data_IF_957932928839
#
_entry.id   IF_957932928839
#
_cell.length_a   1.000
_cell.length_b   1.000
_cell.length_c   1.000
_cell.angle_alpha   90.00
_cell.angle_beta   90.00
_cell.angle_gamma   90.00
#
_symmetry.space_group_name_H-M   'P 1'
#
loop_
_entity.id
_entity.type
_entity.pdbx_description
1 polymer ?
#
# COMPACT_ATOMS: atom_id res chain seq x y z
N UNK A 1 -12.53 28.89 45.88
CA UNK A 1 -11.60 28.88 44.49
C UNK A 1 -11.30 27.60 43.93
N UNK A 2 -11.85 26.98 43.12
CA UNK A 2 -11.81 25.30 42.82
C UNK A 2 -12.38 25.48 41.23
N UNK A 3 -10.87 25.13 41.08
CA UNK A 3 -10.41 25.72 39.03
C UNK A 3 -10.92 24.06 38.69
N UNK A 4 -11.81 24.20 38.12
CA UNK A 4 -12.57 23.40 36.82
C UNK A 4 -11.54 23.14 36.08
N UNK A 5 -11.09 22.29 36.06
CA UNK A 5 -10.19 21.80 34.49
C UNK A 5 -10.94 21.22 33.15
N UNK A 6 -11.12 22.41 32.71
CA UNK A 6 -12.15 21.55 30.98
C UNK A 6 -11.38 20.90 30.26
N UNK A 7 -11.38 19.47 30.76
CA UNK A 7 -10.95 18.44 29.43
C UNK A 7 -11.10 18.95 28.26
N UNK A 8 -10.78 19.91 27.10
CA UNK A 8 -11.11 19.66 25.66
C UNK A 8 -11.08 18.21 25.35
N UNK A 9 -12.12 17.93 25.01
CA UNK A 9 -11.52 16.73 24.20
C UNK A 9 -11.86 16.76 22.65
N UNK A 10 -10.44 17.12 22.42
CA UNK A 10 -10.32 16.75 21.23
C UNK A 10 -11.22 15.64 19.76
N UNK A 11 -11.87 16.12 19.67
CA UNK A 11 -12.82 14.71 18.99
C UNK A 11 -11.68 14.94 17.44
N UNK A 12 -11.08 14.54 17.64
CA UNK A 12 -10.05 13.86 16.01
C UNK A 12 -10.86 13.35 15.08
N UNK A 13 -11.24 14.13 14.36
CA UNK A 13 -12.44 13.29 13.21
C UNK A 13 -11.63 12.71 12.40
N UNK A 14 -11.42 11.21 12.84
CA UNK A 14 -11.21 10.30 11.35
C UNK A 14 -11.63 10.48 10.42
N UNK A 15 -10.86 11.50 9.34
CA UNK A 15 -11.38 11.18 8.22
C UNK A 15 -10.58 10.02 7.16
N UNK A 16 -11.08 9.17 7.45
CA UNK A 16 -10.70 8.07 6.42
C UNK A 16 -10.81 8.69 5.21
N UNK A 17 -9.70 8.17 4.38
CA UNK A 17 -9.65 8.71 2.63
C UNK A 17 -10.75 7.68 2.02
N UNK A 18 -12.04 8.04 2.07
CA UNK A 18 -12.35 7.14 0.71
C UNK A 18 -12.06 7.63 -0.22
N UNK A 19 -11.64 7.37 -0.98
CA UNK A 19 -11.50 7.23 -2.72
C UNK A 19 -12.56 6.48 -3.08
N UNK A 20 -13.75 6.62 -3.01
CA UNK A 20 -14.86 6.48 -3.88
C UNK A 20 -15.08 6.46 -5.05
N UNK A 21 -15.66 5.48 -5.78
CA UNK A 21 -16.20 5.71 -7.66
C UNK A 21 -14.45 5.29 -8.06
N UNK A 22 -13.33 4.71 -7.32
CA UNK A 22 -12.30 4.69 -8.60
C UNK A 22 -12.45 3.81 -9.83
N UNK A 23 -12.45 3.71 -10.58
CA UNK A 23 -13.00 3.47 -12.49
C UNK A 23 -12.38 3.51 -13.21
N UNK A 24 -12.70 2.81 -14.29
CA UNK A 24 -11.67 2.98 -16.10
C UNK A 24 -12.84 3.59 -16.85
N UNK A 25 -12.73 5.08 -17.16
CA UNK A 25 -13.76 5.44 -18.11
C UNK A 25 -13.26 5.50 -19.84
N UNK A 26 -14.35 5.13 -20.79
CA UNK A 26 -13.92 4.96 -22.18
C UNK A 26 -14.14 6.60 -22.97
N UNK A 27 -13.53 7.56 -22.85
CA UNK A 27 -13.70 8.86 -23.39
C UNK A 27 -13.14 8.87 -25.02
N UNK A 28 -13.90 9.79 -25.67
CA UNK A 28 -13.67 10.39 -26.99
C UNK A 28 -13.91 12.19 -26.66
N UNK A 29 -13.95 12.93 -27.62
CA UNK A 29 -14.10 13.82 -27.99
C UNK A 29 -15.51 14.54 -26.98
N UNK A 30 -16.28 13.30 -27.00
CA UNK A 30 -17.75 13.64 -26.50
C UNK A 30 -17.37 13.55 -24.69
N UNK A 31 -16.26 12.61 -24.74
CA UNK A 31 -16.40 12.25 -22.86
C UNK A 31 -17.50 11.46 -22.52
N UNK A 32 -17.13 11.32 -21.08
CA UNK A 32 -17.94 10.53 -19.90
C UNK A 32 -18.10 11.53 -18.83
N UNK A 33 -19.71 11.17 -17.88
CA UNK A 33 -19.82 11.32 -17.23
C UNK A 33 -19.65 10.88 -15.73
N UNK A 34 -19.17 11.61 -15.10
CA UNK A 34 -18.59 10.99 -13.51
C UNK A 34 -19.03 11.83 -12.43
N UNK A 35 -19.02 11.17 -11.22
CA UNK A 35 -20.11 11.36 -10.00
C UNK A 35 -19.56 11.99 -8.84
N UNK A 36 -19.62 12.60 -8.44
CA UNK A 36 -18.91 13.68 -7.01
C UNK A 36 -19.58 14.03 -6.11
N UNK A 37 -19.34 14.43 -5.17
CA UNK A 37 -20.05 15.00 -3.92
C UNK A 37 -19.37 16.42 -3.96
N UNK A 38 -19.63 17.80 -3.29
CA UNK A 38 -19.71 19.06 -3.02
C UNK A 38 -17.87 19.63 -2.60
N UNK A 39 -18.11 18.33 -1.71
CA UNK A 39 -16.91 18.56 -0.96
C UNK A 39 -15.53 17.83 -1.41
N UNK A 40 -15.66 17.06 -2.91
CA UNK A 40 -14.65 16.15 -3.45
C UNK A 40 -13.93 16.94 -4.76
N UNK A 41 -12.63 16.58 -4.80
CA UNK A 41 -12.07 17.23 -6.05
C UNK A 41 -12.09 15.73 -6.77
N UNK A 42 -12.13 15.97 -7.91
CA UNK A 42 -11.66 14.67 -8.83
C UNK A 42 -10.14 14.75 -9.26
N UNK A 43 -9.70 13.35 -9.45
CA UNK A 43 -8.80 13.29 -10.14
C UNK A 43 -8.59 12.33 -11.55
N UNK A 44 -8.08 12.82 -12.42
CA UNK A 44 -7.96 11.70 -14.05
C UNK A 44 -6.35 11.58 -14.20
N UNK A 45 -6.53 9.87 -14.30
CA UNK A 45 -5.34 9.30 -14.94
C UNK A 45 -4.77 10.14 -16.45
N UNK A 46 -3.96 8.99 -16.17
CA UNK A 46 -3.15 9.24 -18.13
C UNK A 46 -4.07 8.47 -18.50
N UNK A 47 -4.37 9.23 -19.96
CA UNK A 47 -4.73 8.61 -21.40
C UNK A 47 -3.99 7.44 -21.65
N UNK A 48 -4.56 6.43 -22.04
CA UNK A 48 -4.13 5.56 -23.14
C UNK A 48 -3.82 6.01 -24.49
N UNK A 49 -3.49 4.83 -25.11
CA UNK A 49 -2.12 5.62 -26.58
C UNK A 49 -3.14 4.62 -27.57
N UNK A 50 -4.61 4.62 -27.36
CA UNK A 50 -4.98 3.91 -28.46
C UNK A 50 -5.25 5.07 -29.99
N UNK A 51 -4.83 6.11 -30.15
CA UNK A 51 -4.97 6.87 -30.50
C UNK A 51 -3.91 7.70 -30.90
N UNK A 52 -2.75 8.31 -31.94
CA UNK A 52 -1.72 8.71 -32.03
C UNK A 52 -1.94 10.04 -31.87
N UNK A 53 -2.76 10.87 -32.01
CA UNK A 53 -2.98 12.34 -31.74
C UNK A 53 -2.85 13.01 -30.87
N UNK A 54 -2.38 13.85 -30.55
CA UNK A 54 -1.84 14.98 -29.44
C UNK A 54 -3.08 15.38 -28.58
N UNK A 55 -2.97 15.53 -27.44
CA UNK A 55 -4.02 16.41 -26.91
C UNK A 55 -3.96 15.68 -25.22
N UNK A 56 -4.83 16.25 -24.26
CA UNK A 56 -4.86 15.87 -22.94
C UNK A 56 -6.19 15.54 -22.72
N UNK A 57 -6.18 15.07 -21.18
CA UNK A 57 -7.35 14.95 -20.63
C UNK A 57 -8.00 16.09 -19.88
N UNK A 58 -9.44 16.22 -20.78
CA UNK A 58 -10.30 17.79 -20.01
C UNK A 58 -11.20 17.34 -18.98
N UNK A 59 -11.00 18.07 -17.92
CA UNK A 59 -12.45 17.71 -16.48
C UNK A 59 -12.73 19.13 -16.65
N UNK A 60 -14.27 18.61 -16.27
CA UNK A 60 -15.06 19.62 -16.66
C UNK A 60 -15.89 19.90 -15.26
N UNK A 61 -15.97 19.96 -14.11
CA UNK A 61 -16.80 19.95 -12.76
C UNK A 61 -18.39 20.75 -13.26
N UNK A 62 -19.46 20.45 -12.85
CA UNK A 62 -20.91 21.33 -13.75
C UNK A 62 -21.19 21.90 -12.57
N UNK A 63 -20.80 21.48 -11.17
CA UNK A 63 -20.95 21.69 -9.90
C UNK A 63 -22.34 21.84 -9.56
N UNK A 64 -23.10 20.48 -10.47
CA UNK A 64 -24.53 19.71 -9.96
C UNK A 64 -24.28 18.47 -9.30
N UNK A 65 -23.05 17.88 -9.43
CA UNK A 65 -22.69 16.64 -8.89
C UNK A 65 -21.91 15.98 -9.80
N UNK A 66 -22.21 16.21 -11.18
CA UNK A 66 -21.86 15.38 -12.38
C UNK A 66 -20.56 16.53 -12.85
N UNK A 67 -19.53 15.79 -13.49
CA UNK A 67 -17.82 16.38 -13.67
C UNK A 67 -18.06 15.42 -15.11
N UNK A 68 -17.85 16.39 -16.47
CA UNK A 68 -17.56 15.55 -17.14
C UNK A 68 -15.96 15.42 -17.93
N UNK A 69 -15.63 14.17 -18.37
CA UNK A 69 -14.19 14.32 -18.29
C UNK A 69 -13.76 13.35 -20.39
N UNK A 70 -13.38 14.12 -20.74
CA UNK A 70 -12.84 13.54 -22.11
C UNK A 70 -11.10 13.99 -22.43
N UNK A 71 -11.42 12.94 -23.35
CA UNK A 71 -10.05 13.21 -24.59
C UNK A 71 -10.21 14.38 -24.94
N UNK A 72 -9.33 15.80 -25.50
CA UNK A 72 -9.59 16.93 -25.91
C UNK A 72 -7.98 16.92 -26.87
N UNK A 73 -8.30 16.66 -27.88
CA UNK A 73 -7.26 17.12 -28.86
C UNK A 73 -6.93 18.61 -28.87
N UNK A 74 -5.71 18.70 -29.13
CA UNK A 74 -5.05 20.36 -29.10
C UNK A 74 -5.59 20.77 -30.24
N UNK A 75 -5.98 22.56 -30.50
CA UNK A 75 -7.23 22.72 -31.26
C UNK A 75 -6.15 22.87 -32.54
N UNK A 76 -5.10 22.85 -33.15
CA UNK A 76 -4.67 22.72 -34.35
C UNK A 76 -4.91 21.49 -34.82
N UNK A 77 -5.17 20.93 -34.32
CA UNK A 77 -5.78 19.15 -35.29
C UNK A 77 -7.39 19.67 -35.34
N UNK A 78 -8.26 18.19 -35.95
CA UNK A 78 -10.06 18.44 -36.51
C UNK A 78 -10.80 17.87 -35.12
N UNK A 79 -10.29 17.66 -34.01
CA UNK A 79 -11.25 17.29 -32.86
C UNK A 79 -11.90 16.02 -32.95
N UNK A 80 -11.46 15.56 -33.55
CA UNK A 80 -11.80 13.72 -33.68
C UNK A 80 -11.14 13.04 -33.45
N UNK A 81 -11.13 11.91 -32.22
CA UNK A 81 -10.40 11.27 -31.79
C UNK A 81 -11.03 9.52 -31.24
N UNK A 82 -10.28 8.73 -31.30
CA UNK A 82 -10.39 7.50 -31.13
C UNK A 82 -10.31 7.08 -29.58
N UNK A 83 -11.53 6.52 -28.58
CA UNK A 83 -11.67 6.06 -27.54
C UNK A 83 -10.52 5.84 -26.69
N UNK A 84 -9.79 6.53 -25.58
CA UNK A 84 -9.20 6.45 -24.76
C UNK A 84 -9.57 5.55 -23.49
N UNK A 85 -8.71 5.25 -22.74
CA UNK A 85 -9.23 4.98 -21.38
C UNK A 85 -8.57 5.68 -20.56
N UNK A 86 -9.19 6.03 -19.42
CA UNK A 86 -8.82 7.00 -18.34
C UNK A 86 -9.27 6.11 -16.89
N UNK A 87 -8.82 6.67 -16.21
CA UNK A 87 -8.71 6.37 -14.84
C UNK A 87 -9.29 7.34 -13.98
N UNK A 88 -10.32 7.58 -12.94
CA UNK A 88 -10.47 8.56 -12.64
C UNK A 88 -10.98 7.99 -11.45
N UNK A 89 -10.65 9.16 -10.19
CA UNK A 89 -11.16 9.00 -8.61
C UNK A 89 -11.02 10.03 -7.91
N UNK A 90 -12.50 9.92 -6.98
CA UNK A 90 -12.36 11.03 -6.47
C UNK A 90 -12.21 11.25 -5.28
N UNK A 91 -11.80 12.58 -4.37
CA UNK A 91 -11.22 12.39 -2.84
C UNK A 91 -11.78 13.64 -2.54
N UNK A 92 -12.07 13.84 -0.81
CA UNK A 92 -12.57 14.98 -0.37
C UNK A 92 -11.16 15.67 0.17
N UNK A 93 -11.63 17.41 -0.11
CA UNK A 93 -10.56 18.40 0.17
C UNK A 93 -10.10 18.20 1.26
N UNK A 94 -8.47 18.48 1.67
CA UNK A 94 -8.10 18.54 3.17
C UNK A 94 -7.00 17.49 3.32
N UNK A 95 -6.55 17.47 4.56
CA UNK A 95 -5.64 16.62 4.61
C UNK A 95 -5.94 15.20 5.40
N UNK A 96 -5.90 14.20 5.28
CA UNK A 96 -5.90 12.97 5.43
C UNK A 96 -5.15 12.39 5.71
N UNK A 97 -4.77 11.63 7.02
CA UNK A 97 -3.99 10.47 7.74
C UNK A 97 -4.46 9.28 7.74
N UNK A 98 -3.75 8.48 7.08
CA UNK A 98 -4.10 7.20 7.03
C UNK A 98 -3.48 5.98 8.25
N UNK A 99 -4.21 4.66 8.46
CA UNK A 99 -3.81 3.77 9.40
C UNK A 99 -2.42 3.46 9.08
N UNK A 100 -1.66 3.34 8.09
CA UNK A 100 -0.40 3.39 7.21
C UNK A 100 0.79 4.21 7.73
N UNK A 101 0.03 5.23 8.09
CA UNK A 101 0.61 6.65 8.59
C UNK A 101 1.26 7.50 7.04
N UNK A 102 0.60 6.64 5.83
CA UNK A 102 0.38 7.81 5.09
C UNK A 102 -0.34 9.30 5.10
N UNK A 103 0.03 10.37 4.47
CA UNK A 103 -0.75 11.71 4.05
C UNK A 103 -0.80 11.58 3.24
N UNK A 104 -2.14 11.87 2.80
CA UNK A 104 -2.90 12.50 1.59
C UNK A 104 -3.81 13.67 1.34
N UNK A 105 -3.43 14.98 0.88
CA UNK A 105 -3.25 16.06 1.17
C UNK A 105 -4.49 16.57 -0.38
N UNK A 106 -5.62 17.02 -0.18
CA UNK A 106 -6.30 17.43 -1.36
C UNK A 106 -6.74 18.80 -1.27
N UNK A 107 -6.01 19.51 -2.28
CA UNK A 107 -6.33 21.36 -2.48
C UNK A 107 -6.67 21.55 -3.67
N UNK A 108 -7.25 22.98 -4.00
CA UNK A 108 -7.37 23.79 -5.09
C UNK A 108 -7.10 25.21 -5.27
N UNK A 109 -6.46 25.41 -6.45
CA UNK A 109 -6.23 26.47 -6.91
C UNK A 109 -6.64 27.18 -7.99
N UNK A 110 -6.62 28.13 -8.38
CA UNK A 110 -6.83 29.14 -9.39
C UNK A 110 -5.38 29.12 -10.36
N UNK A 111 -4.82 28.69 -11.12
CA UNK A 111 -3.64 28.55 -12.15
C UNK A 111 -4.40 29.41 -13.46
N UNK A 112 -3.23 30.04 -14.30
CA UNK A 112 -2.78 30.40 -15.54
C UNK A 112 -1.32 29.76 -15.78
N UNK A 113 -1.45 30.65 -17.26
CA UNK A 113 0.16 30.54 -18.12
C UNK A 113 1.61 30.69 -17.04
N UNK A 114 1.52 31.27 -15.85
CA UNK A 114 2.27 31.76 -15.09
C UNK A 114 2.98 30.76 -13.69
N UNK A 115 3.82 30.37 -13.69
CA UNK A 115 4.27 29.25 -12.71
C UNK A 115 4.20 29.96 -11.61
N UNK A 116 3.34 29.81 -10.64
CA UNK A 116 3.00 30.09 -8.97
C UNK A 116 3.69 29.12 -7.99
N UNK A 117 4.16 29.24 -6.89
CA UNK A 117 4.35 28.80 -5.97
C UNK A 117 2.98 28.45 -4.53
N UNK A 118 2.87 27.14 -4.27
CA UNK A 118 1.88 26.54 -3.58
C UNK A 118 2.30 25.97 -2.29
N UNK A 119 2.05 26.18 -0.91
CA UNK A 119 1.97 25.97 -0.29
C UNK A 119 0.90 24.89 0.29
N UNK A 120 1.72 23.52 1.08
CA UNK A 120 0.78 22.99 1.92
C UNK A 120 0.02 23.34 2.79
N UNK A 121 -0.72 22.51 3.70
CA UNK A 121 -1.39 22.77 4.77
C UNK A 121 -0.07 22.90 6.08
N UNK A 122 0.24 22.13 6.32
CA UNK A 122 1.70 21.97 6.46
C UNK A 122 2.81 21.46 6.30
N UNK A 123 3.85 21.19 6.89
CA UNK A 123 5.36 20.92 6.21
C UNK A 123 5.19 19.27 6.29
N UNK A 124 5.14 18.36 4.99
CA UNK A 124 5.04 16.88 5.10
C UNK A 124 6.65 16.54 5.51
N UNK A 125 6.22 14.62 5.96
CA UNK A 125 7.81 14.75 6.70
C UNK A 125 8.43 14.27 6.14
N UNK A 126 8.69 14.42 4.22
CA UNK A 126 9.55 13.86 3.52
C UNK A 126 8.41 15.13 2.16
N UNK A 127 9.65 14.91 1.31
CA UNK A 127 9.05 15.35 -0.35
C UNK A 127 8.12 14.54 -0.50
N UNK A 128 6.56 15.07 -0.78
CA UNK A 128 6.21 13.69 -1.45
C UNK A 128 5.67 13.65 -3.07
N UNK A 129 4.61 12.83 -3.21
CA UNK A 129 3.88 12.92 -4.62
C UNK A 129 3.23 13.71 -4.60
N UNK A 130 3.35 14.69 -5.72
CA UNK A 130 1.92 15.71 -6.24
C UNK A 130 1.63 15.40 -7.46
N UNK A 131 0.19 15.65 -7.59
CA UNK A 131 -0.59 15.01 -9.10
C UNK A 131 -1.43 16.44 -9.08
N UNK A 132 -1.74 16.66 -10.17
CA UNK A 132 -2.71 18.22 -10.70
C UNK A 132 -3.91 16.78 -12.12
N UNK A 133 -4.85 17.77 -11.34
CA UNK A 133 -6.17 17.57 -12.54
C UNK A 133 -6.93 19.02 -12.31
N UNK A 134 -6.78 19.46 -13.85
CA UNK A 134 -8.02 20.64 -13.54
C UNK A 134 -9.31 20.36 -13.44
N UNK A 135 -9.79 21.02 -13.13
CA UNK A 135 -11.40 21.17 -12.66
C UNK A 135 -12.30 22.04 -13.34
N UNK A 136 -11.83 22.90 -14.31
CA UNK A 136 -12.73 24.01 -15.05
C UNK A 136 -11.63 23.95 -16.22
N UNK A 137 -12.83 24.45 -17.55
CA UNK A 137 -12.31 24.38 -19.08
C UNK A 137 -12.66 25.76 -18.52
N UNK A 138 -12.30 27.10 -18.11
CA UNK A 138 -13.17 28.85 -18.96
C UNK A 138 -12.49 28.84 -19.89
N UNK A 139 -11.52 28.65 -20.89
CA UNK A 139 -10.85 29.19 -21.73
C UNK A 139 -11.81 28.39 -23.16
N UNK A 140 -11.38 28.71 -23.89
CA UNK A 140 -12.11 27.94 -25.38
C UNK A 140 -11.10 26.96 -25.47
N UNK A 141 -9.52 26.46 -25.08
CA UNK A 141 -8.83 25.26 -25.33
C UNK A 141 -8.25 25.00 -24.49
N UNK A 142 -7.97 23.81 -24.78
CA UNK A 142 -7.34 22.68 -23.18
C UNK A 142 -6.65 22.87 -22.73
N UNK A 143 -6.07 22.61 -21.92
CA UNK A 143 -4.65 22.98 -21.14
C UNK A 143 -4.23 21.35 -21.00
N UNK A 144 -2.86 21.33 -20.33
CA UNK A 144 -2.15 20.49 -19.05
C UNK A 144 -2.05 21.21 -18.00
N UNK A 145 -2.04 20.85 -16.66
CA UNK A 145 -1.25 21.38 -15.90
C UNK A 145 0.21 20.59 -14.94
N UNK A 146 0.74 21.30 -15.34
CA UNK A 146 2.19 21.20 -14.90
C UNK A 146 2.72 21.38 -13.20
N UNK A 147 3.54 20.54 -12.58
CA UNK A 147 4.01 20.57 -11.54
C UNK A 147 5.57 20.54 -11.34
N UNK A 148 6.02 21.77 -10.94
CA UNK A 148 7.67 21.47 -10.93
C UNK A 148 8.13 22.32 -9.50
N UNK A 149 9.54 21.90 -8.67
CA UNK A 149 10.14 22.28 -7.42
C UNK A 149 9.33 21.74 -6.34
N UNK A 150 9.10 20.53 -6.38
CA UNK A 150 8.57 19.98 -4.83
C UNK A 150 9.36 19.78 -3.73
N UNK A 151 9.36 20.48 -3.22
CA UNK A 151 9.59 20.21 -1.87
C UNK A 151 8.65 19.74 -0.54
N UNK A 152 9.66 19.79 1.21
CA UNK A 152 8.04 19.13 1.82
C UNK A 152 7.35 20.35 2.53
N UNK A 153 7.43 21.58 1.44
CA UNK A 153 6.67 22.67 2.10
C UNK A 153 5.61 23.39 1.31
N UNK A 154 6.09 22.63 -0.02
CA UNK A 154 4.80 23.37 -1.02
C UNK A 154 5.50 22.79 -2.17
N UNK A 155 5.23 23.04 -3.39
CA UNK A 155 5.47 22.90 -5.47
C UNK A 155 4.99 24.27 -5.98
N UNK A 156 5.63 24.28 -7.26
CA UNK A 156 5.06 25.03 -8.11
C UNK A 156 4.20 24.39 -9.08
N UNK A 157 2.96 25.14 -9.67
CA UNK A 157 2.15 24.71 -10.24
C UNK A 157 1.70 25.83 -11.46
N UNK A 158 1.93 25.35 -13.22
CA UNK A 158 0.71 26.09 -13.91
C UNK A 158 0.03 25.15 -14.77
N UNK A 159 -0.97 25.94 -15.66
CA UNK A 159 -1.43 25.32 -16.46
C UNK A 159 -0.19 25.84 -18.26
N UNK A 160 -0.87 24.85 -18.92
CA UNK A 160 0.40 25.12 -20.32
C UNK A 160 -1.19 24.75 -21.20
N UNK A 161 -0.99 25.60 -22.58
CA UNK A 161 -1.80 25.00 -23.37
C UNK A 161 -1.15 25.30 -24.67
N UNK A 162 -1.52 24.98 -25.97
CA UNK A 162 -0.82 24.72 -26.78
C UNK A 162 0.40 25.81 -27.34
N UNK A 163 1.54 25.69 -27.61
CA UNK A 163 2.23 26.50 -28.23
C UNK A 163 1.96 27.68 -28.62
N UNK A 164 1.28 27.35 -29.71
CA UNK A 164 1.01 28.80 -30.42
C UNK A 164 -0.10 29.64 -29.98
N UNK A 165 -0.64 28.97 -28.80
CA UNK A 165 -1.67 29.46 -28.01
C UNK A 165 -1.62 31.39 -27.45
N UNK A 166 -2.43 31.99 -27.39
CA UNK A 166 -2.78 33.69 -26.92
C UNK A 166 -3.60 33.47 -25.27
N UNK A 167 -4.24 32.57 -25.05
CA UNK A 167 -4.87 31.77 -24.02
C UNK A 167 -4.13 31.67 -22.80
N UNK A 168 -3.25 32.44 -22.49
CA UNK A 168 -2.19 32.00 -21.14
C UNK A 168 -2.59 32.43 -19.85
N UNK A 169 -3.55 34.00 -19.96
CA UNK A 169 -3.73 34.52 -18.98
C UNK A 169 -5.40 34.10 -18.33
N UNK A 170 -5.85 33.59 -19.48
CA UNK A 170 -6.94 32.36 -18.19
C UNK A 170 -7.05 32.05 -17.08
N UNK A 171 -7.39 31.61 -16.09
CA UNK A 171 -7.21 31.01 -14.73
C UNK A 171 -8.41 30.29 -14.77
N UNK A 172 -7.62 28.53 -14.47
CA UNK A 172 -8.11 27.25 -14.70
C UNK A 172 -8.34 27.00 -13.13
N UNK A 173 -9.46 26.56 -12.02
CA UNK A 173 -9.18 25.59 -11.14
C UNK A 173 -8.60 24.35 -11.38
N UNK A 174 -7.79 24.09 -11.17
CA UNK A 174 -7.08 22.61 -10.52
C UNK A 174 -6.87 22.63 -8.86
N UNK A 175 -6.87 20.76 -9.03
CA UNK A 175 -7.27 20.16 -7.77
C UNK A 175 -5.88 19.55 -7.85
N UNK A 176 -5.07 19.67 -6.86
CA UNK A 176 -3.73 19.01 -6.26
C UNK A 176 -4.01 17.83 -5.46
N UNK A 177 -3.44 17.00 -5.52
CA UNK A 177 -3.15 15.75 -4.59
C UNK A 177 -1.57 15.48 -4.43
N UNK A 178 -1.50 15.60 -3.12
CA UNK A 178 0.35 15.86 -2.55
C UNK A 178 -0.03 14.68 -1.67
N UNK A 179 0.77 13.61 -1.09
CA UNK A 179 0.70 11.80 -1.01
C UNK A 179 2.07 12.07 -0.41
N UNK A 180 2.32 12.03 1.05
CA UNK A 180 3.50 11.19 2.00
C UNK A 180 3.35 10.22 1.87
N UNK A 181 3.91 9.18 2.41
CA UNK A 181 3.99 7.68 2.04
C UNK A 181 5.28 7.25 2.95
N UNK A 182 5.42 6.64 4.32
CA UNK A 182 6.43 6.02 5.20
C UNK A 182 7.43 4.99 3.58
N UNK A 183 6.51 4.35 3.78
CA UNK A 183 7.07 3.54 2.41
C UNK A 183 6.24 3.66 0.87
N UNK A 184 7.24 3.64 -0.18
CA UNK A 184 6.47 3.89 -1.04
C UNK A 184 5.46 3.11 -2.50
N UNK A 185 4.48 2.79 -1.00
CA UNK A 185 3.48 2.01 -1.25
C UNK A 185 2.70 1.55 0.20
N UNK A 186 1.38 1.17 0.06
CA UNK A 186 0.77 0.99 1.22
C UNK A 186 -0.61 1.16 1.15
N UNK A 187 -1.89 1.10 2.07
CA UNK A 187 -3.05 0.98 1.75
C UNK A 187 -4.28 1.92 2.80
N UNK A 188 -4.73 2.47 1.88
CA UNK A 188 -5.57 2.82 2.30
C UNK A 188 -6.67 2.63 3.66
N UNK A 189 -7.56 3.46 4.45
CA UNK A 189 -8.07 3.14 5.24
C UNK A 189 -9.56 2.19 4.77
N UNK A 190 -10.00 2.73 2.94
CA UNK A 190 -11.08 2.28 2.99
C UNK A 190 -10.63 1.27 1.93
N UNK A 191 -9.62 0.32 2.20
CA UNK A 191 -8.67 -0.88 1.75
C UNK A 191 -8.29 -1.08 0.62
N UNK A 192 -8.40 -0.24 0.00
CA UNK A 192 -7.82 0.46 -1.50
C UNK A 192 -5.67 0.65 -1.11
N UNK A 193 -5.25 -0.47 -1.89
CA UNK A 193 -3.66 -0.41 -2.01
C UNK A 193 -3.71 0.34 -3.09
N UNK A 194 -2.31 1.06 -2.76
CA UNK A 194 -1.30 2.26 -3.77
C UNK A 194 -0.01 1.75 -3.83
N UNK A 195 0.20 2.25 -5.03
CA UNK A 195 1.97 1.95 -4.87
C UNK A 195 2.84 3.19 -5.66
N UNK A 196 3.40 4.30 -5.12
CA UNK A 196 4.18 4.89 -5.42
C UNK A 196 5.79 4.90 -6.16
N UNK A 197 6.05 5.73 -7.60
CA UNK A 197 6.78 5.53 -8.30
C UNK A 197 7.64 6.81 -8.67
N UNK A 198 8.70 7.63 -9.06
CA UNK A 198 9.15 8.41 -9.62
C UNK A 198 10.14 7.50 -10.83
N UNK A 199 9.98 7.97 -11.91
CA UNK A 199 10.95 7.54 -13.13
C UNK A 199 11.09 8.88 -13.50
N UNK A 200 12.64 8.38 -14.30
CA UNK A 200 12.51 9.95 -15.42
C UNK A 200 12.19 8.76 -16.71
N UNK A 201 11.56 10.21 -17.57
CA UNK A 201 10.49 9.93 -18.83
C UNK A 201 11.00 10.66 -19.97
N UNK A 202 10.84 10.15 -20.69
CA UNK A 202 10.96 10.65 -22.12
C UNK A 202 9.67 10.90 -23.55
N UNK A 203 10.14 11.10 -24.21
CA UNK A 203 9.33 10.39 -25.65
C UNK A 203 9.60 8.93 -26.03
N UNK A 204 10.58 9.07 -25.07
CA UNK A 204 10.90 7.03 -25.45
C UNK A 204 9.49 6.49 -24.48
N UNK A 205 9.46 5.31 -24.52
CA UNK A 205 8.49 4.19 -23.60
C UNK A 205 8.82 4.08 -22.30
N UNK A 206 8.78 4.29 -21.21
CA UNK A 206 9.15 4.02 -19.54
C UNK A 206 8.54 3.31 -18.98
N UNK A 207 8.99 2.22 -18.75
CA UNK A 207 8.15 1.32 -17.99
C UNK A 207 7.97 1.70 -16.71
N UNK A 208 6.52 1.43 -16.28
CA UNK A 208 6.08 1.34 -14.43
C UNK A 208 4.83 0.84 -14.37
N UNK A 209 5.76 -0.38 -13.57
CA UNK A 209 4.54 -1.44 -13.10
C UNK A 209 3.90 -2.48 -14.13
N UNK A 210 2.73 -2.62 -14.36
CA UNK A 210 1.86 -3.52 -15.45
C UNK A 210 1.77 -2.42 -16.81
N UNK A 211 2.20 -1.30 -16.63
CA UNK A 211 2.07 -0.25 -17.49
C UNK A 211 3.25 0.27 -18.28
N UNK A 212 3.44 1.21 -19.50
CA UNK A 212 4.79 1.99 -20.06
C UNK A 212 3.69 3.24 -19.78
N UNK A 213 4.78 4.26 -20.07
CA UNK A 213 4.55 5.70 -20.35
C UNK A 213 5.35 6.29 -20.94
N UNK A 214 5.26 7.81 -21.60
CA UNK A 214 5.39 8.36 -22.15
C UNK A 214 5.37 9.70 -22.52
N UNK A 215 6.22 10.62 -22.42
CA UNK A 215 5.80 12.20 -22.79
C UNK A 215 5.44 12.37 -24.07
N UNK A 216 4.36 12.97 -24.32
CA UNK A 216 4.00 13.24 -25.90
C UNK A 216 3.45 14.55 -26.31
N UNK A 217 4.31 15.17 -26.98
CA UNK A 217 4.79 16.67 -27.16
C UNK A 217 3.33 17.39 -28.00
N UNK A 218 3.38 18.42 -27.88
CA UNK A 218 2.36 19.14 -28.93
C UNK A 218 3.04 19.88 -29.64
N UNK A 219 2.28 20.21 -31.24
CA UNK A 219 3.18 20.45 -32.54
C UNK A 219 2.68 21.67 -33.16
N UNK A 220 1.84 22.98 -32.41
CA UNK A 220 1.41 23.18 -33.28
C UNK A 220 2.72 25.14 -33.59
N UNK A 221 3.56 24.41 -33.03
CA UNK A 221 4.59 26.05 -33.35
C UNK A 221 5.87 24.73 -34.49
N UNK A 222 5.73 23.62 -33.92
CA UNK A 222 7.06 23.08 -34.75
C UNK A 222 6.59 21.40 -35.17
N UNK A 223 7.03 20.43 -35.91
CA UNK A 223 6.77 19.25 -36.20
C UNK A 223 7.68 18.15 -35.42
N UNK A 224 8.33 18.51 -34.39
CA UNK A 224 9.49 18.30 -33.48
C UNK A 224 8.34 17.19 -32.35
N UNK A 225 8.79 15.97 -32.06
CA UNK A 225 8.24 15.35 -30.88
C UNK A 225 9.14 14.54 -29.73
N UNK A 226 10.15 15.13 -30.08
CA UNK A 226 11.63 14.72 -28.88
C UNK A 226 11.52 15.53 -27.98
N UNK A 227 11.03 15.17 -27.02
CA UNK A 227 10.99 16.05 -25.25
C UNK A 227 12.14 15.36 -24.75
N UNK A 228 12.68 16.43 -24.03
CA UNK A 228 13.74 15.95 -23.15
C UNK A 228 13.31 15.16 -21.42
N UNK A 229 14.43 14.66 -21.07
CA UNK A 229 13.76 14.18 -19.67
C UNK A 229 13.23 15.08 -18.59
N UNK A 230 12.28 14.78 -18.06
CA UNK A 230 11.68 14.90 -17.17
C UNK A 230 11.52 14.18 -16.18
N UNK A 231 11.41 14.49 -15.00
CA UNK A 231 10.92 13.67 -13.44
C UNK A 231 9.66 13.45 -13.47
N UNK A 232 8.46 12.31 -13.86
CA UNK A 232 7.30 12.03 -13.65
C UNK A 232 7.24 10.59 -12.31
N UNK A 233 6.17 11.42 -11.40
CA UNK A 233 5.38 10.63 -10.31
C UNK A 233 4.31 9.94 -10.69
N UNK A 234 4.36 9.01 -10.55
CA UNK A 234 3.54 7.55 -10.45
C UNK A 234 2.80 7.01 -9.35
N UNK A 235 0.94 7.26 -9.87
CA UNK A 235 0.58 6.28 -8.69
C UNK A 235 0.25 5.42 -9.51
N UNK A 236 0.14 4.00 -8.79
CA UNK A 236 -1.13 2.90 -8.92
C UNK A 236 -1.81 2.95 -7.94
N UNK A 237 -3.07 2.93 -8.49
CA UNK A 237 -4.03 2.72 -6.96
C UNK A 237 -4.90 1.19 -7.48
N UNK A 238 -5.05 0.37 -7.23
CA UNK A 238 -5.86 -1.49 -7.44
C UNK A 238 -5.64 -1.30 -8.69
N UNK A 239 -4.39 -1.33 -9.55
CA UNK A 239 -4.32 -1.30 -11.00
C UNK A 239 -4.61 -0.13 -11.89
N UNK A 240 -5.07 1.09 -11.09
CA UNK A 240 -5.54 2.62 -11.95
C UNK A 240 -4.11 3.26 -12.14
N UNK A 241 -3.60 3.76 -13.21
CA UNK A 241 -2.65 4.29 -13.47
C UNK A 241 -2.66 5.82 -13.27
N UNK A 242 -2.38 6.74 -12.72
CA UNK A 242 -1.72 8.11 -12.60
C UNK A 242 -0.38 8.51 -12.89
N UNK A 243 -0.20 9.94 -13.11
CA UNK A 243 0.93 10.22 -13.24
C UNK A 243 1.09 12.01 -13.29
N UNK A 244 2.40 12.38 -13.31
CA UNK A 244 1.91 13.60 -13.11
C UNK A 244 3.84 13.96 -13.68
N UNK A 245 3.90 15.00 -14.09
CA UNK A 245 5.72 15.54 -14.49
C UNK A 245 5.66 16.40 -13.19
N UNK A 246 7.19 16.02 -12.51
CA UNK A 246 7.34 17.25 -12.07
C UNK A 246 8.53 18.24 -12.07
N UNK A 247 8.64 17.99 -12.52
CA UNK A 247 10.34 18.87 -13.62
C UNK A 247 9.63 19.55 -14.90
N UNK A 248 9.48 20.97 -14.74
CA UNK A 248 9.85 21.47 -16.05
C UNK A 248 11.30 22.04 -16.83
N UNK A 249 11.60 20.96 -17.53
CA UNK A 249 13.07 21.00 -17.97
C UNK A 249 12.63 21.56 -19.72
N UNK A 250 11.88 20.40 -20.69
CA UNK A 250 11.77 21.04 -21.70
C UNK A 250 10.47 22.23 -21.80
N UNK A 251 10.79 23.28 -23.09
CA UNK A 251 9.89 24.37 -23.02
C UNK A 251 8.48 24.15 -23.76
N UNK A 252 8.59 22.73 -24.20
CA UNK A 252 7.26 22.49 -25.00
C UNK A 252 6.08 22.07 -24.29
N UNK A 253 5.01 21.85 -24.99
CA UNK A 253 3.77 21.86 -23.88
C UNK A 253 3.93 20.26 -24.28
N UNK A 254 3.72 19.39 -23.10
CA UNK A 254 3.18 17.96 -23.28
C UNK A 254 2.48 17.48 -22.38
N UNK A 255 1.87 15.76 -22.56
CA UNK A 255 1.16 15.51 -21.52
C UNK A 255 2.03 13.84 -21.84
N UNK A 256 1.31 13.28 -20.43
CA UNK A 256 1.73 11.80 -20.37
C UNK A 256 0.57 11.09 -20.69
N UNK A 257 1.14 10.36 -21.62
CA UNK A 257 0.20 8.82 -22.04
C UNK A 257 1.26 7.60 -22.33
N UNK A 258 0.14 6.60 -21.77
CA UNK A 258 0.20 5.63 -21.68
C UNK A 258 -0.16 4.53 -22.13
N UNK A 259 0.33 3.59 -22.03
CA UNK A 259 0.15 1.90 -22.90
C UNK A 259 -0.26 1.16 -21.40
N UNK A 260 -1.55 1.00 -21.61
CA UNK A 260 -2.11 0.19 -20.34
C UNK A 260 -2.39 -0.96 -19.93
N UNK A 261 -1.95 -1.54 -20.64
CA UNK A 261 -2.43 -3.22 -20.87
C UNK A 261 -1.25 -3.79 -21.55
N UNK A 262 0.26 -3.87 -21.79
CA UNK A 262 1.12 -3.94 -22.64
C UNK A 262 1.59 -4.89 -22.42
N UNK A 263 2.41 -4.70 -20.99
CA UNK A 263 2.63 -6.09 -20.06
C UNK A 263 2.03 -6.55 -19.14
N UNK A 264 2.34 -8.14 -19.60
CA UNK A 264 1.87 -9.22 -18.75
C UNK A 264 1.89 -9.17 -17.32
N UNK A 265 0.55 -9.06 -16.62
CA UNK A 265 0.76 -9.08 -15.20
C UNK A 265 2.09 -9.80 -14.44
N UNK A 266 3.00 -8.82 -14.13
CA UNK A 266 4.03 -9.64 -12.83
C UNK A 266 2.69 -10.69 -12.39
N UNK A 267 3.81 -12.13 -12.75
CA UNK A 267 2.84 -13.35 -11.69
C UNK A 267 2.83 -13.19 -10.39
N UNK A 268 1.62 -12.85 -10.31
CA UNK A 268 1.43 -12.72 -8.76
C UNK A 268 2.53 -13.65 -7.74
N UNK A 269 3.47 -13.16 -7.17
CA UNK A 269 3.72 -14.16 -5.94
C UNK A 269 3.07 -15.18 -5.04
N UNK A 270 3.90 -16.51 -4.77
CA UNK A 270 2.89 -17.50 -4.24
C UNK A 270 2.27 -16.56 -2.78
N UNK A 271 1.21 -17.07 -2.95
CA UNK A 271 -0.05 -16.62 -1.59
C UNK A 271 0.86 -17.20 -0.14
N UNK A 272 1.52 -18.45 -0.60
CA UNK A 272 1.75 -19.16 0.56
C UNK A 272 3.11 -20.48 -0.03
N UNK A 273 4.00 -20.98 0.95
CA UNK A 273 4.79 -22.08 0.91
C UNK A 273 3.84 -23.27 0.37
N UNK A 274 2.71 -23.05 1.07
CA UNK A 274 1.92 -24.49 0.69
C UNK A 274 1.28 -24.43 -0.77
N UNK A 275 0.86 -23.05 -1.28
CA UNK A 275 0.85 -22.98 -2.71
C UNK A 275 1.87 -23.00 -4.05
N UNK A 276 3.19 -22.97 -3.58
CA UNK A 276 4.09 -23.23 -4.07
C UNK A 276 4.21 -24.74 -3.97
N UNK A 277 4.58 -25.57 -3.24
CA UNK A 277 4.52 -26.70 -3.00
C UNK A 277 3.57 -27.33 -3.72
N UNK A 278 1.64 -26.84 -3.70
CA UNK A 278 1.16 -27.58 -5.17
C UNK A 278 1.42 -27.33 -6.72
N UNK A 279 2.33 -26.23 -6.90
CA UNK A 279 2.22 -25.65 -7.67
C UNK A 279 3.11 -26.91 -8.56
N UNK A 280 4.79 -26.74 -7.40
CA UNK A 280 5.96 -27.63 -7.69
C UNK A 280 6.41 -28.95 -6.38
N UNK A 281 5.26 -30.02 -7.01
CA UNK A 281 5.93 -31.18 -5.60
C UNK A 281 7.44 -30.92 -5.79
N UNK A 282 8.34 -30.90 -6.19
CA UNK A 282 9.66 -31.10 -6.37
C UNK A 282 10.11 -29.93 -5.53
N UNK A 283 9.39 -28.83 -5.42
CA UNK A 283 10.29 -27.64 -4.73
C UNK A 283 10.70 -27.93 -3.13
N UNK A 284 11.96 -27.32 -2.82
CA UNK A 284 12.71 -27.42 -1.75
C UNK A 284 12.65 -26.69 -0.73
N UNK A 285 12.82 -26.72 1.15
CA UNK A 285 12.82 -26.17 1.56
C UNK A 285 13.83 -25.14 1.58
N UNK A 286 13.22 -23.60 1.89
CA UNK A 286 14.29 -22.77 1.10
C UNK A 286 13.12 -21.12 1.84
N UNK A 287 14.29 -20.31 1.63
CA UNK A 287 13.92 -18.90 1.40
C UNK A 287 12.63 -18.83 0.09
N UNK A 288 11.33 -18.22 0.22
CA UNK A 288 10.99 -18.12 -0.85
C UNK A 288 10.27 -16.46 -0.91
N UNK A 289 9.84 -15.33 -1.47
CA UNK A 289 9.13 -14.51 -1.58
C UNK A 289 7.69 -14.64 -1.58
N UNK A 290 7.07 -14.58 -0.55
CA UNK A 290 5.51 -14.62 -0.79
C UNK A 290 4.85 -13.38 -0.41
N UNK A 291 3.42 -13.34 -0.86
CA UNK A 291 2.17 -12.28 -1.06
C UNK A 291 1.07 -13.14 -0.23
N UNK A 292 0.89 -12.35 0.56
CA UNK A 292 -0.08 -13.53 1.23
C UNK A 292 -1.40 -13.16 1.10
N UNK A 293 -1.94 -11.38 0.36
CA UNK A 293 -2.72 -11.35 -0.57
C UNK A 293 -2.66 -10.71 -1.83
N UNK A 294 -1.47 -11.14 -2.48
CA UNK A 294 -1.29 -11.41 -3.57
C UNK A 294 -1.44 -9.52 -4.01
N UNK A 295 -2.31 -9.21 -4.97
CA UNK A 295 -3.03 -7.84 -5.41
C UNK A 295 -3.21 -6.84 -4.07
N UNK A 296 -3.53 -7.75 -3.15
CA UNK A 296 -3.83 -6.80 -1.79
C UNK A 296 -3.20 -5.61 -0.76
N UNK A 297 -3.24 -5.25 0.17
CA UNK A 297 -2.86 -4.28 0.61
C UNK A 297 -1.14 -4.97 1.48
N UNK A 298 -1.24 -6.02 1.54
CA UNK A 298 0.03 -6.30 2.13
C UNK A 298 1.40 -6.27 1.47
N UNK A 299 2.63 -5.87 1.97
CA UNK A 299 3.81 -6.30 1.01
C UNK A 299 3.84 -7.17 1.15
N UNK A 300 4.45 -8.02 -0.48
CA UNK A 300 5.78 -9.26 -0.25
C UNK A 300 6.90 -9.10 1.00
N UNK A 301 7.02 -10.32 1.43
CA UNK A 301 8.12 -10.78 2.09
C UNK A 301 8.62 -12.21 1.76
N UNK A 302 10.16 -11.91 2.47
CA UNK A 302 11.11 -13.06 2.38
C UNK A 302 10.48 -14.00 3.75
N UNK A 303 10.48 -15.09 3.51
CA UNK A 303 10.55 -15.89 5.02
C UNK A 303 11.24 -17.45 3.96
N UNK A 304 11.49 -18.41 5.17
CA UNK A 304 11.33 -19.47 5.14
C UNK A 304 10.54 -20.95 4.95
N UNK A 305 10.30 -20.96 3.92
CA UNK A 305 9.47 -22.51 3.32
C UNK A 305 9.83 -23.51 3.86
N UNK A 306 9.30 -24.44 4.52
CA UNK A 306 9.63 -25.78 4.97
C UNK A 306 8.78 -26.69 3.79
N UNK A 307 9.21 -26.81 3.14
CA UNK A 307 8.36 -28.11 2.07
C UNK A 307 8.34 -29.54 2.65
N UNK A 308 9.21 -29.57 3.51
CA UNK A 308 9.30 -31.72 3.52
C UNK A 308 8.22 -32.09 4.42
N UNK A 309 8.58 -31.34 5.92
CA UNK A 309 7.87 -31.69 6.97
C UNK A 309 6.79 -31.34 7.51
N UNK A 310 6.07 -32.93 7.64
CA UNK A 310 4.81 -32.97 8.18
C UNK A 310 4.38 -32.57 6.59
N UNK A 311 4.76 -32.93 5.84
CA UNK A 311 3.89 -33.25 4.39
C UNK A 311 4.45 -31.74 3.63
N UNK A 312 4.92 -30.72 4.24
CA UNK A 312 5.24 -29.54 3.71
C UNK A 312 4.60 -28.40 3.47
N UNK A 313 4.53 -27.36 2.76
CA UNK A 313 4.33 -26.07 2.78
C UNK A 313 3.82 -25.33 3.64
N UNK A 314 4.62 -25.15 4.55
CA UNK A 314 5.05 -24.43 5.85
C UNK A 314 5.79 -23.26 5.72
N UNK A 315 5.03 -22.05 5.66
CA UNK A 315 5.21 -21.03 6.24
C UNK A 315 5.42 -20.45 7.35
N UNK A 316 7.19 -20.14 7.76
CA UNK A 316 7.30 -19.65 9.03
C UNK A 316 7.15 -18.20 9.46
N UNK A 317 6.84 -17.91 10.41
CA UNK A 317 6.09 -16.42 11.31
C UNK A 317 6.34 -16.26 12.22
N UNK A 318 7.41 -17.16 12.76
CA UNK A 318 8.04 -16.48 14.36
C UNK A 318 8.57 -17.14 14.98
N UNK A 319 9.80 -16.78 15.55
CA UNK A 319 11.07 -17.54 15.66
C UNK A 319 11.42 -16.68 17.25
N UNK A 320 11.53 -17.81 18.34
CA UNK A 320 11.38 -17.30 20.04
C UNK A 320 12.63 -17.94 20.63
N UNK A 321 13.08 -17.79 21.15
CA UNK A 321 14.12 -17.99 22.00
C UNK A 321 15.62 -18.65 21.14
N UNK A 322 16.42 -17.49 20.10
CA UNK A 322 17.44 -17.65 19.48
C UNK A 322 18.91 -17.83 20.24
N UNK A 323 19.79 -18.70 19.77
CA UNK A 323 21.17 -18.99 20.97
C UNK A 323 22.15 -17.87 21.28
N UNK A 324 22.02 -16.41 20.41
CA UNK A 324 22.80 -15.35 20.65
C UNK A 324 22.24 -14.32 21.76
N UNK A 325 20.99 -14.74 22.76
CA UNK A 325 20.55 -13.90 23.07
C UNK A 325 20.59 -14.00 24.67
N UNK A 326 21.25 -13.26 25.17
CA UNK A 326 21.18 -13.39 27.08
C UNK A 326 19.92 -13.67 27.52
N UNK A 327 19.14 -14.65 28.22
CA UNK A 327 17.89 -14.25 28.85
C UNK A 327 18.01 -14.67 30.59
N UNK A 328 19.07 -14.16 30.82
CA UNK A 328 19.66 -14.33 32.28
C UNK A 328 18.47 -13.80 33.23
N UNK A 329 17.97 -13.63 34.38
CA UNK A 329 17.30 -13.60 35.55
C UNK A 329 15.54 -13.85 35.12
N UNK A 330 15.02 -13.49 36.88
CA UNK A 330 13.22 -13.45 36.70
C UNK A 330 13.02 -12.72 37.59
N UNK A 331 11.45 -12.11 37.16
CA UNK A 331 11.27 -12.33 36.10
C UNK A 331 11.71 -11.32 34.38
N UNK A 332 12.35 -11.59 33.58
CA UNK A 332 12.94 -10.79 32.51
C UNK A 332 12.05 -9.81 32.09
N UNK A 333 11.62 -8.44 31.87
CA UNK A 333 11.64 -8.00 30.55
C UNK A 333 11.97 -8.07 29.34
N UNK A 334 11.50 -9.34 28.43
CA UNK A 334 12.10 -9.15 27.46
C UNK A 334 11.80 -8.18 26.20
N UNK A 335 11.31 -7.10 27.13
CA UNK A 335 10.96 -5.92 25.54
C UNK A 335 12.21 -6.02 25.36
N UNK A 336 11.37 -5.62 23.43
CA UNK A 336 12.76 -5.49 22.50
C UNK A 336 13.92 -6.76 22.33
N UNK A 337 13.30 -7.84 22.81
CA UNK A 337 13.71 -9.07 22.30
C UNK A 337 13.10 -9.82 21.07
N UNK A 338 11.73 -9.57 20.61
CA UNK A 338 11.04 -9.93 19.64
C UNK A 338 11.27 -8.90 18.73
N UNK A 339 11.71 -9.30 17.46
CA UNK A 339 12.11 -8.16 16.65
C UNK A 339 11.14 -8.11 15.41
N UNK A 340 10.39 -7.29 15.15
CA UNK A 340 9.45 -7.17 14.23
C UNK A 340 10.30 -7.15 12.86
N UNK A 341 10.42 -8.03 12.09
CA UNK A 341 10.94 -7.93 10.39
C UNK A 341 10.08 -8.48 9.52
N UNK A 342 9.98 -7.77 8.24
CA UNK A 342 8.99 -7.65 7.30
C UNK A 342 9.64 -8.73 6.65
N UNK A 343 10.90 -9.31 6.74
CA UNK A 343 11.88 -10.42 6.13
C UNK A 343 12.73 -10.66 6.69
N UNK A 344 12.28 -12.10 7.51
CA UNK A 344 12.94 -13.53 7.86
C UNK A 344 13.72 -14.61 7.18
N UNK A 345 14.79 -13.80 6.90
CA UNK A 345 15.91 -14.17 6.22
C UNK A 345 16.88 -15.01 6.55
N UNK A 346 17.21 -15.19 8.37
CA UNK A 346 18.10 -15.66 9.04
C UNK A 346 17.53 -16.51 10.15
N UNK A 347 17.93 -16.86 10.67
CA UNK A 347 17.63 -18.21 12.40
C UNK A 347 18.03 -17.55 13.44
N UNK A 348 19.03 -16.69 13.54
CA UNK A 348 19.91 -16.28 14.41
C UNK A 348 19.81 -14.99 15.47
N UNK A 349 18.37 -14.64 15.62
CA UNK A 349 17.26 -13.65 16.23
C UNK A 349 15.62 -13.90 16.55
N UNK A 350 15.39 -13.40 17.04
CA UNK A 350 13.70 -13.64 17.67
C UNK A 350 12.64 -12.96 16.38
N UNK A 351 12.74 -13.36 15.23
CA UNK A 351 11.93 -12.70 14.35
C UNK A 351 10.47 -12.90 14.85
N UNK A 352 9.40 -11.96 14.33
CA UNK A 352 8.54 -12.25 13.64
C UNK A 352 7.97 -11.44 12.48
N UNK A 353 7.08 -12.34 11.88
CA UNK A 353 6.03 -11.28 10.90
C UNK A 353 5.44 -10.19 11.74
N UNK A 354 5.40 -9.00 10.97
CA UNK A 354 4.19 -7.53 11.28
C UNK A 354 2.84 -8.30 11.82
N UNK A 355 2.83 -7.21 12.24
CA UNK A 355 1.25 -7.52 13.28
C UNK A 355 -0.32 -7.69 11.71
N UNK A 356 0.15 -6.81 10.89
CA UNK A 356 -0.81 -6.60 9.83
C UNK A 356 -0.63 -8.44 8.41
N UNK A 357 0.58 -8.56 8.48
CA UNK A 357 0.62 -10.21 7.86
C UNK A 357 -0.01 -10.92 8.99
N UNK A 358 0.52 -11.16 10.15
CA UNK A 358 0.03 -12.05 11.03
C UNK A 358 -1.22 -12.08 11.01
N UNK A 359 -2.24 -11.19 11.18
CA UNK A 359 -3.48 -11.20 11.66
C UNK A 359 -4.14 -11.60 10.59
N UNK A 360 -3.85 -11.41 9.09
CA UNK A 360 -4.57 -11.74 7.77
C UNK A 360 -3.86 -13.40 7.80
N UNK A 361 -2.85 -13.90 8.09
CA UNK A 361 -2.15 -15.27 7.93
C UNK A 361 -3.02 -15.95 8.87
N UNK A 362 -3.32 -15.36 10.03
CA UNK A 362 -4.31 -15.83 11.26
C UNK A 362 -5.83 -16.48 10.58
N UNK A 363 -5.99 -15.42 9.74
CA UNK A 363 -7.46 -14.74 9.28
C UNK A 363 -7.91 -16.28 7.97
N UNK A 364 -6.70 -16.71 7.42
CA UNK A 364 -7.02 -17.03 6.37
C UNK A 364 -6.22 -18.51 6.09
N UNK A 365 -5.05 -18.76 7.11
CA UNK A 365 -4.68 -20.11 6.84
C UNK A 365 -5.41 -21.05 8.20
N UNK A 366 -4.75 -22.77 8.18
CA UNK A 366 -5.46 -23.54 8.89
C UNK A 366 -4.65 -24.12 9.71
N UNK A 367 -3.67 -24.35 9.56
CA UNK A 367 -2.77 -24.47 10.88
C UNK A 367 -1.94 -24.12 11.09
N UNK A 368 -1.55 -24.30 12.56
CA UNK A 368 -0.35 -23.41 13.10
C UNK A 368 0.51 -25.29 13.65
N UNK A 369 1.94 -25.31 13.10
CA UNK A 369 2.98 -25.46 13.58
C UNK A 369 3.87 -25.14 14.80
N UNK A 370 4.33 -25.26 15.65
CA UNK A 370 5.34 -25.26 16.60
C UNK A 370 6.33 -26.20 16.64
N UNK A 371 7.54 -25.88 16.19
CA UNK A 371 8.65 -27.06 16.54
C UNK A 371 10.10 -26.81 17.12
N UNK A 372 10.36 -27.37 17.76
CA UNK A 372 11.49 -27.53 18.76
C UNK A 372 12.70 -28.70 18.19
N UNK A 373 13.16 -28.30 17.05
CA UNK A 373 14.05 -29.16 16.35
C UNK A 373 15.38 -30.12 17.14
N UNK A 374 15.74 -29.14 18.02
CA UNK A 374 16.86 -29.68 18.97
C UNK A 374 16.51 -30.31 19.70
N UNK A 375 15.51 -30.17 20.05
CA UNK A 375 14.76 -31.51 21.65
C UNK A 375 14.19 -32.13 21.13
N UNK A 376 14.56 -33.53 20.29
CA UNK A 376 14.27 -34.77 19.91
C UNK A 376 13.32 -34.35 19.13
N UNK A 377 13.54 -33.52 17.91
CA UNK A 377 12.12 -32.73 16.83
C UNK A 377 10.61 -32.93 17.30
N UNK A 378 10.98 -32.09 18.84
CA UNK A 378 9.62 -31.98 19.08
C UNK A 378 8.79 -30.72 18.43
N UNK A 379 7.69 -31.30 18.34
CA UNK A 379 6.21 -30.53 17.57
C UNK A 379 4.88 -30.58 18.16
N UNK A 380 4.51 -29.41 17.73
CA UNK A 380 2.93 -29.60 17.80
C UNK A 380 1.76 -29.01 16.82
N UNK A 381 0.96 -29.78 16.35
CA UNK A 381 0.04 -28.88 15.02
C UNK A 381 -1.34 -28.81 15.69
N UNK A 382 -1.97 -27.55 15.66
CA UNK A 382 -3.27 -27.51 16.03
C UNK A 382 -3.74 -26.70 14.49
N UNK A 383 -5.18 -26.76 14.65
CA UNK A 383 -6.07 -26.50 13.78
C UNK A 383 -6.18 -24.58 14.95
N UNK A 384 -5.64 -23.82 13.35
CA UNK A 384 -5.69 -22.34 13.92
C UNK A 384 -7.52 -21.85 14.50
N UNK A 385 -8.17 -22.09 14.02
CA UNK A 385 -9.79 -22.31 14.71
C UNK A 385 -9.69 -22.83 16.05
N UNK A 386 -9.10 -23.85 16.60
CA UNK A 386 -9.12 -24.08 17.41
C UNK A 386 -8.31 -23.03 18.47
N UNK A 387 -7.10 -22.68 18.16
CA UNK A 387 -6.33 -22.05 19.16
C UNK A 387 -7.22 -20.14 19.19
N UNK A 388 -7.68 -19.97 18.03
CA UNK A 388 -8.57 -18.84 18.48
C UNK A 388 -9.71 -18.80 19.58
N UNK A 389 -10.13 -20.22 20.21
CA UNK A 389 -10.93 -20.62 20.99
C UNK A 389 -10.28 -20.82 22.26
N UNK A 390 -8.91 -20.85 22.08
CA UNK A 390 -7.97 -21.50 23.45
C UNK A 390 -8.87 -20.84 24.49
N UNK A 391 -9.12 -21.34 25.54
CA UNK A 391 -9.78 -20.91 27.18
C UNK A 391 -9.67 -19.38 27.90
N UNK A 392 -7.79 -19.51 28.15
CA UNK A 392 -7.34 -18.77 29.12
C UNK A 392 -6.59 -17.28 28.57
N UNK A 393 -5.69 -17.49 26.90
CA UNK A 393 -5.40 -17.02 26.01
C UNK A 393 -5.85 -17.27 24.75
N UNK A 394 -6.55 -16.96 23.91
CA UNK A 394 -6.84 -17.03 22.68
C UNK A 394 -6.10 -16.45 21.98
N UNK A 395 -5.44 -17.40 20.73
CA UNK A 395 -4.46 -16.66 19.83
C UNK A 395 -4.65 -15.80 19.43
N UNK A 396 -3.41 -14.81 20.23
CA UNK A 396 -3.00 -13.31 19.84
C UNK A 396 -3.17 -12.84 18.58
N UNK A 397 -3.27 -11.41 18.20
CA UNK A 397 -3.50 -10.83 17.39
C UNK A 397 -2.25 -10.01 17.04
N UNK A 398 -0.78 -10.56 17.83
CA UNK A 398 0.81 -10.09 17.45
C UNK A 398 1.57 -11.75 17.58
N UNK A 399 2.69 -11.27 16.68
CA UNK A 399 3.32 -12.53 16.93
C UNK A 399 4.79 -11.67 18.02
N UNK A 400 4.64 -10.81 18.63
CA UNK A 400 6.03 -9.55 19.56
C UNK A 400 4.98 -10.05 20.67
N UNK A 401 5.06 -9.05 21.45
CA UNK A 401 4.87 -8.80 22.99
C UNK A 401 3.59 -8.26 23.20
N UNK A 402 2.29 -9.18 24.10
CA UNK A 402 0.71 -8.81 24.04
C UNK A 402 0.29 -7.33 24.87
N UNK A 403 -0.04 -5.97 24.19
CA UNK A 403 -0.38 -4.86 24.48
C UNK A 403 -1.03 -5.30 25.99
N UNK A 404 -0.29 -4.34 27.11
CA UNK A 404 -0.89 -4.06 28.12
C UNK A 404 -0.44 -5.26 29.04
N UNK A 405 -0.55 -6.28 28.53
CA UNK A 405 -0.18 -7.53 29.53
C UNK A 405 1.65 -7.08 29.69
N UNK A 406 1.28 -8.30 31.56
CA UNK A 406 2.42 -8.30 32.60
C UNK A 406 3.09 -9.98 32.87
N UNK A 407 4.22 -9.82 32.79
CA UNK A 407 4.92 -10.83 33.10
C UNK A 407 4.91 -12.09 32.13
N UNK A 408 4.57 -13.17 32.15
CA UNK A 408 4.69 -14.18 31.22
C UNK A 408 3.37 -14.42 30.51
N UNK A 409 2.52 -13.20 31.34
CA UNK A 409 1.16 -13.65 30.08
C UNK A 409 1.17 -12.29 28.86
N UNK A 410 2.13 -11.79 28.81
CA UNK A 410 2.96 -10.66 27.77
C UNK A 410 3.38 -11.31 26.43
N UNK A 411 4.00 -12.95 26.85
CA UNK A 411 4.47 -13.57 25.92
C UNK A 411 3.70 -15.06 25.36
N UNK A 412 2.78 -15.29 25.43
CA UNK A 412 2.00 -16.35 25.52
C UNK A 412 0.97 -16.14 23.86
N UNK A 413 1.40 -16.79 22.77
CA UNK A 413 0.95 -16.41 21.57
C UNK A 413 -0.03 -17.06 21.82
N UNK A 414 -1.01 -18.70 22.45
CA UNK A 414 -2.19 -18.85 23.40
C UNK A 414 -1.85 -19.91 24.71
N UNK A 415 -3.03 -19.96 25.16
CA UNK A 415 -3.24 -20.62 26.19
C UNK A 415 -4.34 -21.44 26.70
N UNK A 416 -5.01 -22.99 26.57
CA UNK A 416 -5.70 -23.46 26.96
C UNK A 416 -5.23 -23.98 27.97
N UNK A 417 -6.59 -24.31 29.07
CA UNK A 417 -6.56 -24.99 30.36
C UNK A 417 -8.00 -24.63 30.40
N UNK A 418 -8.74 -26.32 31.00
CA UNK A 418 -9.66 -26.53 30.99
C UNK A 418 -10.91 -25.74 32.30
N UNK A 419 -9.79 -25.41 32.99
CA UNK A 419 -10.58 -24.31 33.84
C UNK A 419 -9.66 -23.16 35.17
N UNK A 420 -9.87 -22.47 35.78
CA UNK A 420 -8.98 -22.08 36.43
C UNK A 420 -7.76 -20.98 35.95
N UNK A 421 -7.00 -21.70 34.70
CA UNK A 421 -6.01 -20.71 34.10
C UNK A 421 -5.17 -20.33 34.85
N UNK A 422 -4.63 -21.59 35.20
CA UNK A 422 -3.53 -21.49 36.80
C UNK A 422 -2.62 -21.60 36.51
N UNK A 423 -1.88 -22.49 35.09
CA UNK A 423 -0.89 -23.19 34.52
C UNK A 423 -0.20 -24.04 35.30
N UNK A 424 -0.85 -24.32 36.48
CA UNK A 424 -0.51 -25.63 37.12
C UNK A 424 -1.05 -26.88 36.67
N UNK A 425 -0.62 -27.81 36.98
CA UNK A 425 -1.27 -29.55 36.86
C UNK A 425 -0.77 -29.64 35.31
N UNK A 426 -1.98 -30.74 34.84
CA UNK A 426 -1.66 -31.03 33.69
C UNK A 426 -2.74 -31.06 32.72
N UNK A 427 -3.32 -30.09 32.72
CA UNK A 427 -4.69 -30.19 32.12
C UNK A 427 -4.45 -28.56 30.61
N UNK A 428 -2.90 -27.86 30.85
CA UNK A 428 -3.11 -26.95 29.55
C UNK A 428 -2.39 -27.14 28.89
N UNK A 429 -2.38 -26.64 28.15
CA UNK A 429 -1.25 -26.13 26.45
C UNK A 429 -0.88 -25.19 25.95
N UNK A 430 -0.30 -24.26 25.97
CA UNK A 430 0.50 -22.93 25.44
C UNK A 430 1.25 -22.99 24.69
N UNK A 431 1.57 -21.85 24.19
CA UNK A 431 3.24 -21.68 23.59
C UNK A 431 3.05 -20.33 24.33
N UNK A 432 4.51 -19.97 24.80
CA UNK A 432 4.58 -18.59 25.38
C UNK A 432 6.16 -18.24 24.74
N UNK A 433 7.19 -17.36 25.84
CA UNK A 433 8.29 -16.75 24.72
C UNK A 433 9.28 -18.24 24.27
N UNK A 434 9.25 -19.31 25.16
CA UNK A 434 10.58 -20.17 24.85
C UNK A 434 9.83 -21.51 24.96
N UNK A 435 8.83 -22.14 25.56
CA UNK A 435 8.23 -23.26 25.77
C UNK A 435 6.94 -23.73 25.15
N UNK A 436 7.01 -24.89 24.89
CA UNK A 436 5.52 -25.20 24.25
C UNK A 436 5.21 -26.67 25.09
N UNK A 437 3.91 -26.16 25.72
CA UNK A 437 3.21 -27.00 26.88
C UNK A 437 2.33 -28.08 25.87
N UNK A 438 2.51 -29.24 26.15
CA UNK A 438 1.47 -30.33 25.60
C UNK A 438 0.44 -30.88 26.18
N UNK A 439 0.04 -30.30 27.53
CA UNK A 439 -0.37 -31.48 28.72
C UNK A 439 -2.68 -31.76 28.32
N UNK A 440 -2.93 -30.76 27.47
CA UNK A 440 -3.95 -30.99 26.70
C UNK A 440 -4.26 -31.15 25.56
N UNK A 441 -5.13 -31.65 25.22
CA UNK A 441 -5.55 -32.43 23.52
C UNK A 441 -6.39 -30.67 22.82
N UNK A 442 -5.29 -30.20 22.90
CA UNK A 442 -6.01 -29.07 21.60
C UNK A 442 -4.82 -29.19 20.37
N UNK A 443 -3.74 -30.26 20.66
CA UNK A 443 -3.21 -30.29 19.47
C UNK A 443 -3.69 -31.46 19.08
N UNK A 444 -3.74 -31.38 17.20
CA UNK A 444 -4.25 -32.89 16.88
C UNK A 444 -3.33 -33.34 16.25
N UNK A 445 -1.72 -33.26 15.99
CA UNK A 445 -0.85 -33.77 16.32
C UNK A 445 0.20 -33.40 16.66
N UNK A 446 1.35 -34.39 18.19
CA UNK A 446 2.25 -34.33 18.62
C UNK A 446 3.43 -35.05 19.09
N UNK A 447 4.66 -34.60 19.25
CA UNK A 447 4.89 -35.70 20.44
C UNK A 447 5.33 -34.93 21.43
N UNK A 448 4.60 -33.96 21.71
CA UNK A 448 5.37 -33.68 23.18
C UNK A 448 3.64 -33.79 24.43
N UNK A 449 4.40 -34.25 25.54
CA UNK A 449 3.81 -35.24 25.89
C UNK A 449 3.49 -34.38 27.17
N UNK A 450 4.49 -33.59 27.91
CA UNK A 450 4.35 -32.66 28.80
C UNK A 450 4.63 -31.38 28.68
N UNK A 451 5.88 -30.83 28.64
CA UNK A 451 6.01 -29.55 27.77
C UNK A 451 7.73 -29.95 27.58
N UNK A 452 8.15 -29.24 26.73
CA UNK A 452 9.94 -28.88 26.07
C UNK A 452 10.16 -27.57 26.36
N UNK A 453 11.31 -26.91 26.42
CA UNK A 453 11.73 -25.46 27.04
C UNK A 453 13.09 -25.53 26.94
N UNK A 454 13.40 -24.03 26.81
CA UNK A 454 14.35 -23.83 26.97
C UNK A 454 15.93 -24.20 25.40
N UNK A 455 14.93 -24.04 24.58
CA UNK A 455 15.44 -24.49 23.27
C UNK A 455 14.87 -23.01 21.79
N UNK A 456 15.07 -22.87 20.57
CA UNK A 456 14.70 -22.11 19.75
C UNK A 456 13.32 -23.09 19.52
N UNK A 457 12.59 -22.15 19.59
CA UNK A 457 10.72 -22.85 18.62
C UNK A 457 10.82 -21.95 17.45
N UNK A 458 10.13 -22.39 16.90
CA UNK A 458 9.86 -21.70 15.18
C UNK A 458 8.70 -21.94 14.99
N UNK A 459 8.15 -20.94 14.82
CA UNK A 459 6.26 -21.04 14.67
C UNK A 459 5.94 -20.96 13.03
N UNK A 460 5.43 -22.05 12.43
CA UNK A 460 4.64 -21.90 10.98
C UNK A 460 3.10 -22.28 11.00
N UNK A 461 2.95 -21.62 9.65
CA UNK A 461 1.91 -22.08 9.37
C UNK A 461 1.62 -22.31 7.98
N UNK A 462 0.19 -22.88 7.75
CA UNK A 462 -0.01 -23.55 6.36
C UNK A 462 -1.65 -23.26 6.11
#
# INVERSE_FOLDING_TARGET
MTRKTLISLLLASACSVNAQDLQFNQVTEQGASVTKATQQAIFAGVASFNDSTAGTVSVVDNNDGTVHVAFSEWPYLDGVHLSETVSTFVLDYGRHVQSDGSIWEVGVVELNGSSQMLSFSETMPQVPYVFLTGQTRNGVEPYTARASHVTRLGFNAQVQYQESSTGSEVNEKVAYLAIYTPNSEGRLDSGISYKLNQVKATDQITPVGEHDIFLHEEQSKDTEVTHTTEVVNVLELNGHLFAQDITTLGSDTMTVRANLNVREPEAPEPQSCQAILNADPSAQSGYYTLDVDGRGGLSEFTTYCDMEYQGGGWTLVSIRFAPNKNYDGWPNDLTGFMVEAQNITSLDDNYHLPDAHWQYIKDTYSELMMTMPTFNGAYAIADISVLKNANCVPLQDTLGLIPGETGERSYRLFWHENSGCSGSGSDYSMLNYQNIYGFSKIYKSTNIVTYVSQQTSYVYVR
#
